data_IF_894178244611
#
_entry.id   IF_894178244611
#
_cell.length_a   1.000
_cell.length_b   1.000
_cell.length_c   1.000
_cell.angle_alpha   90.00
_cell.angle_beta   90.00
_cell.angle_gamma   90.00
#
_symmetry.space_group_name_H-M   'P 1'
#
loop_
_entity.id
_entity.type
_entity.pdbx_description
1 polymer ?
#
# COMPACT_ATOMS: atom_id res chain seq x y z
N UNK A 1 -14.86 27.74 10.42
CA UNK A 1 -14.10 27.24 11.03
C UNK A 1 -14.40 27.26 13.10
N UNK A 2 -14.71 27.52 13.64
CA UNK A 2 -14.79 27.66 15.12
C UNK A 2 -16.29 26.46 14.88
N UNK A 3 -17.34 26.98 13.85
CA UNK A 3 -17.83 25.36 14.39
C UNK A 3 -17.33 24.00 13.97
N UNK A 4 -16.24 23.87 13.25
CA UNK A 4 -16.00 22.25 13.05
C UNK A 4 -14.81 21.67 14.58
N UNK A 5 -15.11 22.78 15.95
CA UNK A 5 -14.55 22.69 16.57
C UNK A 5 -15.08 21.85 17.38
N UNK A 6 -16.84 22.28 17.58
CA UNK A 6 -17.35 21.03 18.29
C UNK A 6 -17.84 19.80 17.47
N UNK A 7 -18.49 19.80 16.26
CA UNK A 7 -18.30 18.91 15.29
C UNK A 7 -17.29 17.79 15.65
N UNK A 8 -16.17 18.41 15.66
CA UNK A 8 -14.86 17.62 15.94
C UNK A 8 -14.82 16.81 16.52
N UNK A 9 -15.05 17.28 18.25
CA UNK A 9 -14.87 16.45 18.61
C UNK A 9 -15.42 14.90 18.85
N UNK A 10 -16.81 14.66 18.35
CA UNK A 10 -17.65 13.54 18.07
C UNK A 10 -16.85 13.27 16.89
N UNK A 11 -16.51 13.70 15.93
CA UNK A 11 -15.77 13.26 14.41
C UNK A 11 -14.76 12.67 14.97
N UNK A 12 -13.60 13.19 16.03
CA UNK A 12 -12.83 12.88 16.51
C UNK A 12 -12.63 11.60 16.72
N UNK A 13 -13.62 10.98 17.51
CA UNK A 13 -13.80 9.86 18.68
C UNK A 13 -14.43 8.63 17.28
N UNK A 14 -14.87 9.04 16.72
CA UNK A 14 -15.51 8.10 15.42
C UNK A 14 -13.87 7.66 14.33
N UNK A 15 -13.68 8.74 14.16
CA UNK A 15 -12.19 8.70 13.30
C UNK A 15 -11.06 7.94 13.91
N UNK A 16 -10.90 8.24 15.17
CA UNK A 16 -10.09 7.43 15.77
C UNK A 16 -10.46 6.08 15.70
N UNK A 17 -11.81 5.74 16.22
CA UNK A 17 -11.75 4.24 16.16
C UNK A 17 -11.43 3.75 14.20
N UNK A 18 -11.96 4.29 13.73
CA UNK A 18 -12.10 4.20 12.62
C UNK A 18 -10.23 4.19 11.85
N UNK A 19 -9.57 4.87 12.20
CA UNK A 19 -8.03 4.77 11.66
C UNK A 19 -7.68 3.74 12.73
N UNK A 20 -8.01 3.41 13.95
CA UNK A 20 -7.63 2.37 14.88
C UNK A 20 -7.71 1.01 13.74
N UNK A 21 -9.14 0.81 13.21
CA UNK A 21 -9.22 -0.77 12.61
C UNK A 21 -8.09 -0.65 11.16
N UNK A 22 -7.84 0.38 10.69
CA UNK A 22 -7.47 0.65 9.39
C UNK A 22 -6.14 0.12 9.75
N UNK A 23 -5.57 0.87 10.76
CA UNK A 23 -4.02 0.22 11.83
C UNK A 23 -3.85 -0.99 12.01
N UNK A 24 -5.44 -1.62 12.28
CA UNK A 24 -5.12 -3.21 12.34
C UNK A 24 -5.30 -3.82 11.55
N UNK A 25 -5.76 -3.58 10.01
CA UNK A 25 -5.85 -3.83 8.66
C UNK A 25 -4.35 -3.93 8.74
N UNK A 26 -3.54 -2.67 8.36
CA UNK A 26 -2.41 -2.66 7.92
C UNK A 26 -1.45 -3.40 8.20
N UNK A 27 -1.46 -4.01 9.84
CA UNK A 27 -0.62 -4.72 10.64
C UNK A 27 -0.82 -5.95 10.02
N UNK A 28 -1.81 -6.46 9.93
CA UNK A 28 -2.37 -7.69 9.79
C UNK A 28 -1.74 -8.15 7.99
N UNK A 29 -2.43 -6.85 7.30
CA UNK A 29 -1.51 -7.05 6.06
C UNK A 29 -0.12 -7.04 5.88
N UNK A 30 0.62 -6.85 6.89
CA UNK A 30 2.17 -6.61 6.44
C UNK A 30 2.76 -7.57 8.02
N UNK A 31 2.31 -8.41 8.55
CA UNK A 31 2.53 -9.37 9.50
C UNK A 31 2.63 -11.17 8.66
N UNK A 32 4.07 -10.64 7.91
CA UNK A 32 4.48 -11.94 7.19
C UNK A 32 4.38 -13.22 7.96
N UNK A 33 3.92 -13.66 9.27
CA UNK A 33 3.33 -14.92 9.71
C UNK A 33 1.76 -15.10 9.57
N UNK A 34 1.15 -14.18 9.64
CA UNK A 34 -0.80 -13.72 9.57
C UNK A 34 -0.87 -14.74 8.09
N UNK A 35 -2.49 -14.02 8.53
CA UNK A 35 -3.05 -14.44 7.36
C UNK A 35 -2.71 -14.35 6.03
N UNK A 36 -1.74 -13.11 5.83
CA UNK A 36 -1.27 -12.73 4.28
C UNK A 36 0.22 -12.98 4.43
N UNK A 37 0.64 -14.22 4.90
CA UNK A 37 1.66 -15.15 4.84
C UNK A 37 2.17 -15.64 3.20
N UNK A 38 1.07 -16.13 2.70
CA UNK A 38 1.85 -16.73 1.71
C UNK A 38 1.95 -15.57 0.80
N UNK A 39 1.30 -14.67 0.26
CA UNK A 39 1.21 -13.35 -0.63
C UNK A 39 2.37 -12.73 -0.58
N UNK A 40 3.54 -12.62 0.74
CA UNK A 40 4.26 -12.14 1.20
C UNK A 40 5.33 -13.70 0.82
N UNK A 41 5.15 -14.75 1.28
CA UNK A 41 6.18 -15.54 0.54
C UNK A 41 6.90 -15.71 -1.08
N UNK A 42 5.33 -15.55 -1.86
CA UNK A 42 5.48 -15.58 -3.43
C UNK A 42 5.81 -14.41 -3.79
N UNK A 43 5.93 -13.05 -3.36
CA UNK A 43 5.71 -11.72 -3.74
C UNK A 43 7.31 -11.65 -3.95
N UNK A 44 8.52 -12.12 -4.30
CA UNK A 44 10.30 -12.13 -4.42
C UNK A 44 9.67 -12.49 -5.95
N UNK A 45 8.88 -13.78 -6.43
CA UNK A 45 8.82 -14.54 -7.73
C UNK A 45 7.84 -13.72 -8.74
N UNK A 46 7.04 -12.54 -8.07
CA UNK A 46 6.32 -11.97 -8.59
C UNK A 46 6.87 -10.82 -9.51
N UNK A 47 8.06 -9.95 -8.09
CA UNK A 47 8.48 -9.23 -8.59
C UNK A 47 9.36 -8.78 -9.81
N UNK A 48 10.38 -10.00 -9.22
CA UNK A 48 11.32 -10.74 -10.33
C UNK A 48 10.65 -11.12 -11.55
N UNK A 49 9.45 -11.73 -11.48
CA UNK A 49 9.13 -11.87 -12.86
C UNK A 49 8.30 -10.59 -13.71
N UNK A 50 8.38 -9.34 -12.85
CA UNK A 50 7.48 -8.01 -13.65
C UNK A 50 8.48 -7.62 -13.73
N UNK A 51 10.03 -7.50 -13.03
CA UNK A 51 10.55 -6.81 -13.58
C UNK A 51 11.89 -7.41 -14.44
N UNK A 52 11.63 -8.71 -14.98
CA UNK A 52 12.05 -9.46 -16.26
C UNK A 52 11.13 -8.86 -17.25
N UNK A 53 10.33 -9.10 -17.53
CA UNK A 53 9.35 -8.52 -18.54
C UNK A 53 9.87 -7.18 -18.88
N UNK A 54 9.76 -6.44 -17.89
CA UNK A 54 10.01 -4.22 -18.01
C UNK A 54 11.50 -4.26 -18.49
N UNK A 55 11.93 -5.07 -18.24
CA UNK A 55 13.55 -5.35 -18.95
C UNK A 55 13.59 -5.90 -20.70
N UNK A 56 12.98 -6.55 -20.50
CA UNK A 56 12.60 -7.41 -21.87
C UNK A 56 11.92 -6.78 -23.02
N UNK A 57 10.89 -5.97 -22.46
CA UNK A 57 10.58 -4.92 -23.02
C UNK A 57 10.86 -3.60 -23.35
N UNK A 58 11.46 -2.52 -22.49
CA UNK A 58 11.80 -1.41 -22.20
C UNK A 58 13.49 -1.65 -22.60
N UNK A 59 13.96 -2.19 -21.81
CA UNK A 59 15.24 -2.50 -21.65
C UNK A 59 16.18 -1.94 -20.73
N UNK A 60 15.76 -1.32 -19.73
CA UNK A 60 15.53 -1.19 -18.28
C UNK A 60 14.50 -1.84 -17.68
N UNK A 61 15.01 -1.72 -15.80
CA UNK A 61 14.24 -2.10 -14.98
C UNK A 61 13.21 -1.59 -14.51
N UNK A 62 12.69 -1.82 -13.24
CA UNK A 62 11.99 -0.32 -12.55
C UNK A 62 12.26 0.83 -12.27
N UNK A 63 13.34 0.60 -11.61
CA UNK A 63 13.99 2.04 -11.72
C UNK A 63 13.45 3.29 -12.73
N UNK A 64 12.80 4.32 -11.97
CA UNK A 64 12.06 5.25 -12.70
C UNK A 64 10.80 5.19 -13.47
N UNK A 65 10.37 3.91 -13.51
CA UNK A 65 9.20 4.00 -14.34
C UNK A 65 8.13 4.45 -13.39
N UNK A 66 6.54 4.86 -14.00
CA UNK A 66 5.63 4.87 -13.62
C UNK A 66 4.96 3.28 -13.63
N UNK A 67 4.50 2.86 -12.34
CA UNK A 67 3.51 2.07 -12.48
C UNK A 67 2.42 1.97 -11.61
N UNK A 68 1.44 1.62 -12.41
CA UNK A 68 0.16 1.23 -12.10
C UNK A 68 -0.06 -0.22 -11.41
N UNK A 69 -0.51 -0.38 -10.10
CA UNK A 69 -0.85 -1.41 -9.52
C UNK A 69 -2.64 -1.75 -9.51
N UNK A 70 -3.10 -2.62 -10.37
CA UNK A 70 -4.50 -2.40 -10.27
C UNK A 70 -4.85 -3.86 -9.37
N UNK A 71 -5.55 -3.87 -7.83
CA UNK A 71 -5.78 -4.54 -7.56
C UNK A 71 -4.80 -4.70 -6.44
N UNK A 72 -4.10 -3.60 -5.98
CA UNK A 72 -3.37 -3.49 -5.01
C UNK A 72 -3.44 -4.21 -3.97
N UNK A 73 -4.64 -4.35 -3.58
CA UNK A 73 -5.01 -5.10 -2.14
C UNK A 73 -4.32 -3.59 -1.01
N UNK A 74 -3.37 -4.46 0.08
CA UNK A 74 -2.26 -3.92 1.56
C UNK A 74 -1.09 -3.21 0.38
N UNK A 75 -1.16 -3.08 -0.41
CA UNK A 75 0.06 -2.91 -0.95
C UNK A 75 1.05 -3.59 -1.10
N UNK A 76 1.37 -4.73 -0.68
CA UNK A 76 2.83 -5.64 -0.70
C UNK A 76 3.64 -5.38 -1.86
N UNK A 77 2.65 -5.55 -3.43
CA UNK A 77 3.71 -5.78 -4.26
C UNK A 77 4.26 -4.39 -4.79
N UNK A 78 3.33 -3.48 -4.53
CA UNK A 78 3.18 -1.97 -4.92
C UNK A 78 4.50 -1.34 -4.38
N UNK A 79 5.02 -1.81 -2.57
CA UNK A 79 5.79 -1.38 -1.59
C UNK A 79 7.06 -2.24 -2.78
N UNK A 80 7.18 -3.80 -2.96
CA UNK A 80 8.28 -4.01 -3.34
C UNK A 80 8.69 -3.50 -4.59
N UNK A 81 8.22 -2.90 -5.67
CA UNK A 81 8.16 -1.98 -6.92
C UNK A 81 8.83 -1.20 -6.52
N UNK A 82 8.31 -0.12 -5.56
CA UNK A 82 8.76 0.85 -4.99
C UNK A 82 9.64 1.06 -4.50
N UNK A 83 10.63 0.27 -4.11
CA UNK A 83 11.69 -0.23 -3.16
C UNK A 83 12.63 -0.55 -4.28
N UNK A 84 12.16 -0.90 -5.58
CA UNK A 84 13.13 -0.91 -6.61
C UNK A 84 13.03 0.26 -7.65
N UNK A 85 12.58 1.58 -6.83
CA UNK A 85 13.10 2.98 -7.59
C UNK A 85 11.68 3.04 -8.62
N UNK A 86 10.73 2.14 -8.86
CA UNK A 86 9.40 2.60 -9.72
C UNK A 86 8.37 3.68 -8.47
N UNK A 87 7.98 4.39 -9.41
CA UNK A 87 6.93 5.40 -9.01
C UNK A 87 5.47 4.84 -9.39
N UNK A 88 4.81 4.32 -8.15
CA UNK A 88 4.18 3.53 -8.11
C UNK A 88 2.96 3.96 -7.57
N UNK A 89 1.58 3.96 -8.31
CA UNK A 89 0.25 4.12 -7.71
C UNK A 89 -0.16 3.02 -7.66
N UNK A 90 -0.95 2.47 -6.40
CA UNK A 90 -1.88 1.35 -6.35
C UNK A 90 -3.39 1.99 -6.32
N UNK A 91 -4.42 1.10 -6.62
CA UNK A 91 -5.63 0.78 -7.16
C UNK A 91 -6.25 -0.44 -6.39
N UNK A 92 -7.32 -0.49 -5.71
CA UNK A 92 -7.73 -1.12 -5.27
C UNK A 92 -9.81 -1.09 -5.09
N UNK A 93 -10.34 -1.63 -5.36
CA UNK A 93 -12.09 -1.55 -4.94
C UNK A 93 -12.27 -1.50 -3.32
N UNK A 94 -11.55 -2.32 -2.97
CA UNK A 94 -11.41 -2.87 -1.00
C UNK A 94 -10.98 -1.39 -0.89
N UNK A 95 -12.00 -0.55 -0.38
CA UNK A 95 -11.52 0.88 0.57
C UNK A 95 -10.36 0.64 1.30
N UNK A 96 -11.20 -0.27 2.39
CA UNK A 96 -10.42 -0.64 3.51
C UNK A 96 -8.89 -0.85 3.31
N UNK A 97 -8.55 -2.04 2.21
CA UNK A 97 -7.35 -2.35 1.90
C UNK A 97 -6.42 -1.18 1.49
N UNK A 98 -7.10 -0.04 0.79
CA UNK A 98 -6.46 1.12 0.58
C UNK A 98 -6.22 2.15 1.62
N UNK A 99 -6.63 2.17 2.37
CA UNK A 99 -6.48 3.01 3.92
C UNK A 99 -5.22 2.75 4.37
N UNK A 100 -5.50 1.06 4.62
CA UNK A 100 -4.20 -0.13 5.37
C UNK A 100 -2.94 -0.07 4.60
N UNK A 101 -3.15 0.51 3.05
CA UNK A 101 -1.88 0.70 1.74
C UNK A 101 -1.20 2.05 2.71
N UNK A 102 -2.21 2.78 3.03
CA UNK A 102 -1.80 4.36 2.94
C UNK A 102 -1.13 4.35 4.06
N UNK A 103 -1.63 3.76 5.45
CA UNK A 103 -0.79 3.94 6.72
C UNK A 103 0.19 3.06 6.46
N UNK A 104 0.33 1.90 5.93
CA UNK A 104 1.75 1.64 6.10
C UNK A 104 2.75 2.42 5.25
N UNK A 105 2.37 3.01 4.14
CA UNK A 105 2.82 3.96 3.32
C UNK A 105 3.64 4.86 4.34
N UNK A 106 2.74 5.65 5.26
CA UNK A 106 2.93 6.69 6.22
C UNK A 106 3.78 5.94 7.13
N UNK A 107 3.82 4.72 7.49
CA UNK A 107 4.61 4.58 8.60
C UNK A 107 6.11 3.96 8.25
N UNK A 108 6.03 3.60 7.08
CA UNK A 108 7.75 3.49 5.88
C UNK A 108 7.86 4.60 5.73
N UNK A 109 7.43 6.16 5.38
CA UNK A 109 7.73 6.92 4.72
C UNK A 109 8.24 6.75 3.60
N UNK A 110 7.28 6.03 2.51
CA UNK A 110 7.62 5.97 1.42
C UNK A 110 6.48 6.52 0.54
N UNK A 111 6.85 7.07 -0.85
CA UNK A 111 6.29 7.85 -1.78
C UNK A 111 5.76 7.05 -2.36
N UNK A 112 4.19 6.46 -2.10
CA UNK A 112 3.36 5.74 -2.70
C UNK A 112 2.42 6.72 -2.90
N UNK A 113 1.28 6.42 -4.31
CA UNK A 113 0.19 6.32 -4.10
C UNK A 113 -0.67 5.44 -4.23
N UNK A 114 -1.85 5.78 -3.37
CA UNK A 114 -2.86 4.96 -2.88
C UNK A 114 -4.11 5.45 -3.19
#
# INVERSE_FOLDING_TARGET
>A
MTNTTQTNNTAQNVDVSEVQKFTDLANEWWDKKGAFATLHQINPLRLNWIEQQVIAHQGTGLTGKAVLDVGCGGGILSFSMAQRGAFVTGIDMGEANIKAAQIHAEQEHKDLLF
#
